data_IF_086881541261
#
_entry.id   IF_086881541261
#
_cell.length_a   1.000
_cell.length_b   1.000
_cell.length_c   1.000
_cell.angle_alpha   90.00
_cell.angle_beta   90.00
_cell.angle_gamma   90.00
#
_symmetry.space_group_name_H-M   'P 1'
#
loop_
_entity.id
_entity.type
_entity.pdbx_description
1 polymer ?
#
# COMPACT_ATOMS: atom_id res chain seq x y z
N UNK A 1 26.93 8.31 -9.92
CA UNK A 1 25.61 7.90 -9.65
C UNK A 1 24.88 9.25 -9.19
N UNK A 2 23.31 9.05 -8.87
CA UNK A 2 22.45 9.94 -8.54
C UNK A 2 22.87 10.42 -7.48
N UNK A 3 21.94 11.65 -6.89
CA UNK A 3 22.08 12.02 -5.88
C UNK A 3 21.43 10.94 -4.96
N UNK A 4 20.41 10.69 -5.03
CA UNK A 4 19.37 9.75 -4.43
C UNK A 4 20.23 8.41 -4.08
N UNK A 5 20.74 7.92 -5.23
CA UNK A 5 21.66 6.61 -4.66
C UNK A 5 22.90 7.10 -4.12
N UNK A 6 23.84 7.50 -3.98
CA UNK A 6 24.84 8.20 -3.16
C UNK A 6 24.41 8.74 -1.69
N UNK A 7 23.44 9.27 -1.50
CA UNK A 7 22.96 9.53 -0.46
C UNK A 7 22.06 8.14 0.59
N UNK A 8 21.55 7.50 0.10
CA UNK A 8 20.87 5.81 0.81
C UNK A 8 22.47 4.81 0.92
N UNK A 9 23.52 5.25 0.08
CA UNK A 9 24.94 4.20 0.23
C UNK A 9 25.66 5.18 1.25
N UNK A 10 25.48 6.08 1.78
CA UNK A 10 26.40 7.15 2.29
C UNK A 10 25.79 6.80 4.16
N UNK A 11 24.44 6.30 4.38
CA UNK A 11 23.97 6.60 5.19
C UNK A 11 23.56 4.56 5.68
N UNK A 12 24.59 3.86 4.84
CA UNK A 12 24.32 2.20 5.20
C UNK A 12 25.05 2.00 6.35
N UNK A 13 24.35 1.53 7.23
CA UNK A 13 24.84 0.13 8.40
C UNK A 13 24.29 -1.07 8.65
N UNK A 14 24.97 -1.65 7.75
CA UNK A 14 24.21 -3.16 7.64
C UNK A 14 25.58 -4.10 7.90
N UNK A 15 25.33 -5.74 7.44
CA UNK A 15 26.39 -6.39 7.12
C UNK A 15 27.23 -6.66 5.74
N UNK A 16 28.32 -7.50 5.64
CA UNK A 16 28.76 -7.72 4.86
C UNK A 16 27.81 -8.00 3.43
N UNK A 17 27.25 -8.84 3.99
CA UNK A 17 26.08 -9.73 2.85
C UNK A 17 25.18 -8.61 2.32
N UNK A 18 24.95 -7.48 3.20
CA UNK A 18 23.66 -6.61 2.84
C UNK A 18 24.11 -5.50 2.51
N UNK A 19 25.83 -5.17 2.70
CA UNK A 19 26.22 -4.17 1.86
C UNK A 19 27.02 -5.08 0.25
N UNK A 20 26.73 -6.11 -0.17
CA UNK A 20 26.84 -6.99 -1.39
C UNK A 20 25.25 -6.89 -1.94
N UNK A 21 24.39 -7.05 -1.57
CA UNK A 21 23.34 -6.88 -1.93
C UNK A 21 22.95 -5.03 -2.36
N UNK A 22 23.35 -3.99 -1.61
CA UNK A 22 23.61 -2.91 -1.63
C UNK A 22 24.42 -2.39 -2.96
N UNK A 23 25.13 -2.86 -3.02
CA UNK A 23 26.41 -2.79 -3.66
C UNK A 23 25.57 -3.10 -5.58
N UNK A 24 25.15 -4.46 -5.15
CA UNK A 24 24.36 -5.07 -6.51
C UNK A 24 23.52 -4.10 -7.01
N UNK A 25 22.76 -3.93 -6.24
CA UNK A 25 20.98 -2.50 -6.67
C UNK A 25 22.01 -1.33 -7.28
N UNK A 26 23.18 -0.33 -6.58
CA UNK A 26 23.92 0.52 -7.06
C UNK A 26 24.00 0.65 -8.44
N UNK A 27 24.58 -0.69 -8.54
CA UNK A 27 25.33 -1.05 -9.98
C UNK A 27 23.78 -1.12 -11.05
N UNK A 28 23.12 -1.82 -10.33
CA UNK A 28 22.14 -1.82 -11.56
C UNK A 28 21.45 -0.67 -11.87
N UNK A 29 21.31 0.29 -10.81
CA UNK A 29 20.72 1.83 -10.75
C UNK A 29 19.49 2.12 -11.13
N UNK A 30 18.87 3.19 -11.68
CA UNK A 30 17.07 3.63 -11.37
C UNK A 30 16.93 2.77 -12.66
N UNK A 31 15.28 2.53 -13.00
CA UNK A 31 14.77 2.06 -14.22
C UNK A 31 14.23 3.35 -14.67
N UNK A 32 14.92 3.63 -16.32
CA UNK A 32 14.54 4.85 -16.60
C UNK A 32 12.74 4.48 -17.58
N UNK A 33 12.23 5.45 -18.43
CA UNK A 33 11.11 5.49 -18.79
C UNK A 33 10.90 4.43 -19.67
N UNK A 34 11.85 3.55 -20.02
CA UNK A 34 11.91 2.54 -21.43
C UNK A 34 11.95 1.28 -20.73
N UNK A 35 12.12 1.23 -19.16
CA UNK A 35 11.35 -0.03 -18.71
C UNK A 35 10.08 0.08 -17.91
N UNK A 36 9.25 -0.74 -18.97
CA UNK A 36 7.74 -1.31 -19.49
C UNK A 36 7.20 -0.68 -17.50
N UNK A 37 7.45 -1.37 -16.71
CA UNK A 37 6.98 -1.01 -15.32
C UNK A 37 6.87 0.01 -14.75
N UNK A 38 7.72 0.98 -15.40
CA UNK A 38 8.11 2.03 -15.13
C UNK A 38 7.98 3.28 -15.90
N UNK A 39 7.47 3.40 -17.25
CA UNK A 39 7.06 4.46 -18.38
C UNK A 39 6.34 5.54 -18.27
N UNK A 40 5.16 5.30 -17.09
CA UNK A 40 4.22 6.41 -16.17
C UNK A 40 5.08 7.13 -15.69
N UNK A 41 6.37 6.52 -14.59
CA UNK A 41 6.33 6.74 -12.95
C UNK A 41 7.43 7.42 -13.64
N UNK A 42 8.27 8.54 -13.61
CA UNK A 42 9.51 8.96 -13.98
C UNK A 42 10.07 9.16 -12.85
N UNK A 43 11.15 8.63 -12.38
CA UNK A 43 12.06 9.11 -11.39
C UNK A 43 12.60 9.80 -11.57
N UNK A 44 13.11 10.77 -12.23
CA UNK A 44 14.60 11.96 -12.30
C UNK A 44 13.87 12.68 -11.07
N UNK A 45 12.94 13.33 -10.58
CA UNK A 45 12.85 14.19 -9.82
C UNK A 45 13.38 13.49 -8.89
N UNK A 46 13.30 12.43 -8.31
CA UNK A 46 13.60 11.59 -6.72
C UNK A 46 15.31 11.32 -7.22
N UNK A 47 15.54 11.27 -8.52
CA UNK A 47 16.67 10.75 -8.56
C UNK A 47 17.97 11.91 -7.93
N UNK A 48 17.57 12.99 -8.05
CA UNK A 48 17.62 14.33 -7.43
C UNK A 48 17.73 14.76 -6.12
N UNK A 49 17.06 14.27 -5.52
CA UNK A 49 17.08 14.40 -4.05
C UNK A 49 18.22 13.43 -3.08
N UNK A 50 18.82 14.42 -2.32
CA UNK A 50 18.77 13.47 -1.03
C UNK A 50 18.64 13.45 0.11
N UNK A 51 18.60 12.25 1.03
CA UNK A 51 18.29 11.83 2.06
C UNK A 51 19.41 11.49 3.01
N UNK A 52 18.96 11.75 4.37
CA UNK A 52 19.55 11.99 5.57
C UNK A 52 19.30 10.28 5.90
N UNK A 53 19.37 9.09 6.84
CA UNK A 53 19.04 7.88 7.35
C UNK A 53 18.46 8.70 8.72
N UNK A 54 16.68 8.53 8.77
CA UNK A 54 16.03 8.18 9.76
C UNK A 54 16.95 8.45 11.12
N UNK A 55 16.95 9.60 12.41
CA UNK A 55 17.70 8.83 13.29
C UNK A 55 17.14 7.51 14.22
N UNK A 56 18.35 7.63 14.74
CA UNK A 56 17.81 6.33 15.97
C UNK A 56 16.85 6.23 17.40
N UNK A 57 16.26 7.93 17.51
CA UNK A 57 15.22 7.90 18.63
C UNK A 57 13.85 8.84 17.41
N UNK A 58 12.95 8.30 17.86
CA UNK A 58 11.79 9.28 17.10
C UNK A 58 11.31 10.24 17.35
N UNK A 59 10.74 11.28 16.95
CA UNK A 59 10.90 12.53 17.11
C UNK A 59 9.31 12.68 18.27
N UNK A 60 9.49 13.65 18.69
CA UNK A 60 8.66 13.95 19.95
C UNK A 60 7.31 14.54 19.10
N UNK A 61 6.03 13.72 19.21
CA UNK A 61 4.55 14.11 18.48
C UNK A 61 3.47 13.72 19.88
N UNK A 62 2.58 15.18 19.55
CA UNK A 62 1.68 15.40 20.34
C UNK A 62 0.68 14.01 20.41
N UNK A 63 0.17 13.11 21.46
CA UNK A 63 -0.64 11.48 21.11
C UNK A 63 -2.29 12.47 21.22
N UNK A 64 -2.34 13.61 20.86
CA UNK A 64 -4.02 13.79 20.89
C UNK A 64 -3.70 13.97 19.07
N UNK A 65 -2.78 13.57 18.46
CA UNK A 65 -2.68 13.21 16.96
C UNK A 65 -3.45 11.74 16.84
N UNK A 66 -3.21 10.89 17.74
CA UNK A 66 -3.72 9.31 17.49
C UNK A 66 -5.03 9.16 18.37
N UNK A 67 -6.22 10.32 18.98
CA UNK A 67 -7.28 10.01 19.39
C UNK A 67 -8.25 9.37 19.19
N UNK A 68 -8.08 9.17 17.87
CA UNK A 68 -9.55 8.67 17.33
C UNK A 68 -8.97 7.08 16.84
N UNK A 69 -7.74 6.77 16.76
CA UNK A 69 -6.89 5.75 16.87
C UNK A 69 -7.31 4.35 17.67
N UNK A 70 -7.96 3.97 17.66
CA UNK A 70 -8.03 2.80 19.01
C UNK A 70 -6.81 1.81 19.33
N UNK A 71 -6.94 1.31 20.55
CA UNK A 71 -5.69 0.18 20.53
C UNK A 71 -6.03 -1.07 20.38
N UNK A 72 -5.26 -2.14 20.63
CA UNK A 72 -4.14 -2.28 20.32
C UNK A 72 -3.06 -1.34 18.97
N UNK A 73 -2.66 -0.74 19.07
CA UNK A 73 -1.55 -0.19 18.15
C UNK A 73 -0.20 0.45 18.34
N UNK A 74 0.64 -0.15 17.76
CA UNK A 74 2.05 0.29 17.27
C UNK A 74 2.62 1.34 16.67
N UNK A 75 3.22 2.10 16.69
CA UNK A 75 3.60 3.35 16.01
C UNK A 75 5.02 3.68 16.18
N UNK A 76 5.06 4.36 14.71
CA UNK A 76 6.29 4.66 14.31
C UNK A 76 6.57 5.92 13.88
N UNK A 77 7.73 6.59 13.89
CA UNK A 77 7.99 8.22 13.88
C UNK A 77 8.81 8.03 13.26
N UNK A 78 8.84 8.56 11.48
CA UNK A 78 9.80 9.08 11.07
C UNK A 78 11.07 7.67 10.84
N UNK A 79 10.10 6.51 10.47
CA UNK A 79 10.74 5.29 10.70
C UNK A 79 10.77 4.46 11.88
N UNK A 80 10.98 5.20 13.05
CA UNK A 80 11.63 4.34 14.40
C UNK A 80 10.35 4.08 15.25
N UNK A 81 10.61 2.30 15.89
CA UNK A 81 9.28 2.68 16.72
C UNK A 81 9.03 3.79 18.27
N UNK A 82 8.17 3.90 18.15
CA UNK A 82 7.60 5.17 19.22
C UNK A 82 6.71 4.69 20.88
N UNK A 83 7.75 3.65 21.64
CA UNK A 83 7.28 3.27 22.80
C UNK A 83 5.96 4.13 24.00
N UNK A 84 6.15 5.44 23.69
CA UNK A 84 5.30 6.31 24.28
C UNK A 84 4.00 6.39 23.55
N UNK A 85 3.92 5.86 22.42
CA UNK A 85 2.75 6.08 21.41
C UNK A 85 1.99 5.19 21.11
N UNK A 86 2.66 4.10 21.20
CA UNK A 86 2.07 2.28 21.61
C UNK A 86 1.36 2.10 22.61
N UNK A 87 0.59 1.09 22.32
CA UNK A 87 -0.13 0.53 23.38
C UNK A 87 -0.66 -0.55 22.84
N UNK A 88 0.31 -1.53 23.21
CA UNK A 88 0.22 -3.32 22.79
C UNK A 88 -0.53 -3.50 23.99
N UNK A 89 -1.24 -3.30 24.70
CA UNK A 89 -1.32 -3.73 25.94
C UNK A 89 -2.78 -4.56 26.18
N UNK A 90 -3.08 -4.27 25.30
CA UNK A 90 -4.53 -5.07 24.33
C UNK A 90 -4.32 -6.44 23.51
N UNK A 91 -2.61 -6.48 22.98
CA UNK A 91 -3.11 -7.41 22.25
C UNK A 91 -3.41 -8.85 22.62
N UNK A 92 -4.14 -9.68 22.04
CA UNK A 92 -4.90 -10.86 22.39
C UNK A 92 -4.00 -11.91 22.52
N UNK A 93 -4.03 -12.91 23.54
CA UNK A 93 -3.54 -14.37 23.57
C UNK A 93 -3.66 -15.08 22.27
N UNK A 94 -2.19 -15.49 21.98
CA UNK A 94 -1.93 -16.15 20.74
C UNK A 94 -1.29 -15.10 19.31
N UNK A 95 -1.47 -13.67 19.82
CA UNK A 95 -1.04 -12.65 18.68
C UNK A 95 0.24 -12.20 19.08
N UNK A 96 1.50 -12.39 18.26
CA UNK A 96 2.83 -12.25 18.46
C UNK A 96 3.09 -10.78 17.69
N UNK A 97 2.97 -9.35 18.41
CA UNK A 97 3.22 -8.34 17.43
C UNK A 97 4.48 -8.01 18.62
N UNK A 98 5.57 -7.53 16.91
CA UNK A 98 6.69 -7.11 17.78
C UNK A 98 7.55 -6.11 16.39
N UNK A 99 8.27 -5.91 16.96
CA UNK A 99 9.20 -4.60 15.90
C UNK A 99 10.25 -5.57 15.25
N UNK A 100 10.97 -5.31 14.01
CA UNK A 100 11.67 -5.97 13.59
C UNK A 100 13.16 -5.96 13.88
N UNK A 101 13.78 -4.55 14.44
CA UNK A 101 14.93 -4.59 15.52
C UNK A 101 14.65 -5.34 16.68
N UNK A 102 13.67 -5.55 17.47
CA UNK A 102 13.71 -6.62 18.82
C UNK A 102 13.55 -7.83 18.63
N UNK A 103 12.96 -8.43 17.17
CA UNK A 103 13.11 -9.84 17.03
C UNK A 103 14.21 -10.50 16.47
N UNK A 104 15.62 -9.43 15.38
CA UNK A 104 16.48 -9.43 15.51
C UNK A 104 17.63 -9.72 16.59
N UNK A 105 17.35 -8.63 17.43
CA UNK A 105 17.81 -8.39 18.94
C UNK A 105 17.86 -10.08 19.81
N UNK A 106 16.73 -10.62 19.30
CA UNK A 106 16.26 -11.76 20.26
C UNK A 106 16.71 -13.16 19.38
N UNK A 107 17.33 -12.75 18.15
CA UNK A 107 17.66 -13.97 17.64
C UNK A 107 16.28 -14.67 16.95
N UNK A 108 15.19 -14.25 16.90
CA UNK A 108 14.03 -14.96 16.00
C UNK A 108 14.15 -15.13 14.76
N UNK A 109 13.78 -16.93 14.71
CA UNK A 109 13.51 -17.49 13.19
C UNK A 109 12.74 -16.45 12.50
N UNK A 110 12.06 -16.19 12.68
CA UNK A 110 10.90 -15.69 11.66
C UNK A 110 11.73 -14.21 10.67
N UNK A 111 12.97 -13.37 11.17
CA UNK A 111 13.57 -13.20 10.68
C UNK A 111 14.68 -13.59 9.35
N UNK A 112 14.37 -14.98 9.31
CA UNK A 112 14.53 -15.63 7.78
C UNK A 112 14.22 -14.75 7.09
N UNK A 113 12.98 -14.53 6.71
CA UNK A 113 12.07 -13.87 5.80
C UNK A 113 13.28 -12.69 5.29
N UNK A 114 13.49 -12.50 5.79
CA UNK A 114 14.87 -11.20 5.11
C UNK A 114 15.93 -11.73 4.36
N UNK A 115 16.03 -12.67 4.15
CA UNK A 115 16.53 -13.73 3.29
C UNK A 115 16.35 -13.48 1.38
N UNK A 116 14.83 -13.30 1.43
CA UNK A 116 13.99 -12.94 0.35
C UNK A 116 15.15 -11.88 -0.36
N UNK A 117 15.02 -12.27 -2.10
CA UNK A 117 16.07 -11.57 -3.08
C UNK A 117 15.50 -11.37 -3.52
N UNK A 118 15.34 -10.09 -4.43
CA UNK A 118 14.60 -9.99 -5.41
C UNK A 118 15.85 -9.41 -7.05
N UNK A 119 15.72 -9.78 -7.69
CA UNK A 119 16.60 -10.25 -9.04
C UNK A 119 15.78 -9.66 -10.19
N UNK A 120 14.78 -9.31 -10.23
CA UNK A 120 14.61 -8.12 -11.69
C UNK A 120 15.02 -7.01 -11.67
N UNK A 121 15.22 -6.37 -12.54
CA UNK A 121 15.43 -4.92 -12.76
C UNK A 121 15.06 -3.93 -12.55
N UNK A 122 13.84 -4.27 -12.72
CA UNK A 122 12.55 -3.25 -12.32
C UNK A 122 11.96 -3.32 -10.87
N UNK A 123 12.64 -4.26 -10.07
CA UNK A 123 12.30 -4.95 -9.12
C UNK A 123 13.43 -3.26 -7.79
N UNK A 124 13.87 -2.55 -8.48
CA UNK A 124 15.15 -1.96 -7.69
C UNK A 124 14.60 -1.51 -6.12
N UNK A 125 13.61 -0.99 -6.02
CA UNK A 125 13.13 -0.34 -4.50
C UNK A 125 13.55 -1.46 -3.59
N UNK A 126 12.82 -2.84 -3.94
CA UNK A 126 12.52 -4.01 -3.24
C UNK A 126 14.05 -4.79 -2.85
N UNK A 127 14.99 -4.31 -4.25
CA UNK A 127 16.28 -4.53 -3.67
C UNK A 127 16.78 -3.48 -2.45
N UNK A 128 16.89 -2.14 -3.34
CA UNK A 128 17.40 -1.47 -1.90
C UNK A 128 16.74 -1.82 -0.47
N UNK A 129 15.52 -2.10 -0.26
CA UNK A 129 14.85 -2.40 0.85
C UNK A 129 15.88 -3.55 1.39
N UNK A 130 15.69 -5.03 0.71
CA UNK A 130 16.36 -5.97 0.83
C UNK A 130 17.70 -5.46 1.56
N UNK A 131 18.49 -4.41 1.05
CA UNK A 131 20.10 -4.23 1.39
C UNK A 131 19.65 -3.01 2.78
N UNK A 132 18.56 -1.94 2.87
CA UNK A 132 18.84 -1.60 3.78
C UNK A 132 17.96 -1.07 4.53
N UNK A 133 16.53 -1.97 4.84
CA UNK A 133 15.88 -2.38 5.68
C UNK A 133 16.06 -2.46 7.29
N UNK A 134 16.22 -1.53 8.03
CA UNK A 134 16.48 -1.74 9.80
C UNK A 134 15.53 -2.29 10.70
N UNK A 135 14.28 -1.62 9.89
CA UNK A 135 13.02 -2.10 11.26
C UNK A 135 11.42 -2.60 10.30
N UNK A 136 10.56 -2.54 11.07
CA UNK A 136 9.75 -2.97 10.86
C UNK A 136 8.26 -3.92 11.66
N UNK A 137 7.54 -4.26 10.99
CA UNK A 137 6.44 -5.08 12.37
C UNK A 137 6.65 -6.67 11.76
N UNK A 138 6.64 -7.12 13.26
CA UNK A 138 6.49 -8.69 12.88
C UNK A 138 5.51 -8.90 13.31
N UNK A 139 4.24 -9.21 12.76
CA UNK A 139 3.10 -9.86 13.55
C UNK A 139 2.59 -11.25 12.77
N UNK A 140 2.59 -12.50 13.89
CA UNK A 140 2.51 -13.77 13.94
C UNK A 140 0.84 -14.03 14.67
N UNK A 141 0.26 -14.78 13.74
CA UNK A 141 -1.51 -15.55 14.82
C UNK A 141 -1.39 -17.07 14.83
N UNK A 142 -1.43 -17.36 15.89
CA UNK A 142 -1.61 -18.65 16.06
C UNK A 142 -2.89 -19.03 15.33
N UNK A 143 -2.66 -20.80 15.25
CA UNK A 143 -3.49 -21.27 14.53
C UNK A 143 -4.88 -21.28 15.24
N UNK A 144 -6.37 -21.00 14.62
CA UNK A 144 -7.40 -21.12 15.31
C UNK A 144 -7.66 -19.58 16.09
N UNK A 145 -6.68 -19.23 15.82
CA UNK A 145 -6.67 -17.59 17.16
C UNK A 145 -7.56 -16.27 16.22
N UNK A 146 -9.07 -15.86 16.52
CA UNK A 146 -9.89 -15.01 16.17
C UNK A 146 -9.42 -13.44 16.96
N UNK A 147 -9.38 -12.85 16.09
CA UNK A 147 -9.09 -11.25 16.53
C UNK A 147 -10.02 -10.51 16.05
N UNK A 148 -11.16 -10.33 17.17
CA UNK A 148 -11.96 -9.19 16.99
C UNK A 148 -12.12 -7.61 17.20
N UNK A 149 -10.89 -7.13 17.19
CA UNK A 149 -10.49 -6.18 17.41
C UNK A 149 -9.59 -5.61 16.53
N UNK A 150 -9.30 -5.29 15.30
CA UNK A 150 -8.30 -4.71 14.68
C UNK A 150 -6.97 -4.47 15.27
N UNK A 151 -5.92 -5.07 14.83
CA UNK A 151 -4.50 -3.79 15.06
C UNK A 151 -4.14 -2.94 14.41
N UNK A 152 -3.86 -1.76 14.93
CA UNK A 152 -3.86 -0.44 14.34
C UNK A 152 -2.09 -0.30 14.59
N UNK A 153 -1.62 -0.15 13.21
CA UNK A 153 0.08 0.32 12.75
C UNK A 153 -0.20 1.52 12.56
N UNK A 154 0.38 2.33 12.89
CA UNK A 154 0.70 3.94 12.76
C UNK A 154 1.76 3.81 12.47
N UNK A 155 1.88 4.82 11.25
CA UNK A 155 3.21 5.96 10.66
C UNK A 155 3.73 7.01 10.31
N UNK A 156 3.92 7.89 11.44
CA UNK A 156 3.83 9.42 11.41
C UNK A 156 5.40 9.85 10.68
N UNK A 157 4.84 10.81 9.90
CA UNK A 157 5.67 11.54 9.62
C UNK A 157 5.95 12.93 10.06
N UNK A 158 7.11 13.39 10.84
CA UNK A 158 6.94 14.99 10.92
C UNK A 158 8.33 15.49 10.28
N UNK A 159 7.61 17.04 10.18
CA UNK A 159 8.87 17.71 9.07
C UNK A 159 9.23 18.33 10.02
N UNK A 160 11.37 18.17 8.85
CA UNK A 160 12.45 18.87 10.01
C UNK A 160 12.96 19.05 9.01
N UNK A 161 14.88 19.26 9.42
CA UNK A 161 15.28 20.73 8.84
C UNK A 161 16.52 19.74 7.37
N UNK A 162 15.86 18.14 7.32
CA UNK A 162 16.68 17.37 6.17
C UNK A 162 15.41 16.41 6.06
N UNK A 163 15.47 16.59 4.93
CA UNK A 163 14.69 15.09 4.17
C UNK A 163 15.06 14.27 4.59
N UNK A 164 14.13 13.05 5.16
CA UNK A 164 14.60 11.56 5.73
C UNK A 164 14.33 10.58 4.76
N UNK A 165 14.92 9.64 5.10
CA UNK A 165 14.56 8.12 4.62
C UNK A 165 14.83 6.88 5.45
N UNK A 166 13.69 6.19 5.63
CA UNK A 166 13.75 4.43 6.15
C UNK A 166 13.21 3.98 4.99
N UNK A 167 13.42 2.92 5.60
CA UNK A 167 13.12 0.70 5.20
C UNK A 167 12.46 0.49 6.05
N UNK A 168 11.45 -0.04 5.79
CA UNK A 168 10.97 -1.10 6.75
C UNK A 168 10.73 -2.46 5.87
N UNK A 169 10.80 -3.49 6.78
CA UNK A 169 10.09 -4.76 5.94
C UNK A 169 9.69 -5.42 7.01
N UNK A 170 8.13 -5.94 6.61
CA UNK A 170 7.15 -6.15 7.68
C UNK A 170 7.14 -7.44 6.92
N UNK A 171 6.30 -8.28 8.25
CA UNK A 171 6.03 -10.00 8.27
C UNK A 171 4.61 -9.91 8.87
N UNK A 172 3.48 -10.24 8.32
CA UNK A 172 2.35 -10.64 8.47
C UNK A 172 1.84 -12.41 8.35
N UNK A 173 1.91 -13.57 9.55
CA UNK A 173 1.79 -14.61 9.09
C UNK A 173 0.64 -15.38 10.02
N UNK A 174 -0.44 -15.26 9.53
CA UNK A 174 -1.69 -16.25 9.70
C UNK A 174 -1.59 -17.61 10.08
N UNK A 175 -1.37 -18.04 11.03
CA UNK A 175 -1.43 -19.55 10.75
C UNK A 175 -2.98 -20.07 10.42
N UNK A 176 -3.11 -21.38 10.51
CA UNK A 176 -4.62 -22.10 10.20
C UNK A 176 -5.35 -22.14 10.88
N UNK A 177 -6.68 -21.23 10.06
CA UNK A 177 -7.79 -20.80 10.33
C UNK A 177 -7.58 -19.98 11.56
N UNK A 178 -6.57 -18.98 11.27
CA UNK A 178 -6.65 -17.62 11.89
C UNK A 178 -7.16 -16.70 11.60
N UNK A 179 -7.69 -15.65 11.96
CA UNK A 179 -8.65 -14.77 11.45
C UNK A 179 -7.93 -13.14 12.19
N UNK A 180 -7.70 -12.29 11.86
CA UNK A 180 -7.15 -10.93 12.06
C UNK A 180 -7.77 -9.57 11.36
N UNK A 181 -7.63 -8.83 12.06
CA UNK A 181 -8.11 -7.36 11.21
C UNK A 181 -7.14 -6.57 11.24
N UNK A 182 -6.05 -5.84 10.14
CA UNK A 182 -4.70 -4.69 10.44
C UNK A 182 -5.54 -3.37 9.50
N UNK A 183 -5.33 -2.79 10.24
CA UNK A 183 -5.40 -1.28 9.94
C UNK A 183 -4.33 -0.62 9.93
N UNK A 184 -3.43 0.14 8.54
CA UNK A 184 -2.20 0.58 8.54
C UNK A 184 -2.84 2.49 8.24
N UNK A 185 -1.74 3.12 9.21
CA UNK A 185 -2.20 4.55 9.15
C UNK A 185 -1.42 5.72 8.59
N UNK A 186 -1.09 5.84 7.59
CA UNK A 186 0.16 7.22 7.64
C UNK A 186 -0.06 8.23 7.39
N UNK A 187 0.42 8.93 8.35
CA UNK A 187 -0.03 10.17 8.82
C UNK A 187 1.20 11.12 8.81
N UNK A 188 1.44 12.54 8.94
CA UNK A 188 2.12 13.18 9.03
C UNK A 188 1.79 14.65 9.65
N UNK A 189 3.09 15.27 10.34
CA UNK A 189 3.03 16.34 10.83
C UNK A 189 3.55 17.85 10.57
N UNK A 190 3.02 18.36 9.76
CA UNK A 190 3.88 19.83 8.74
C UNK A 190 4.12 18.87 7.17
N UNK A 191 4.88 20.02 7.00
CA UNK A 191 5.17 19.74 5.74
C UNK A 191 6.38 18.46 5.24
N UNK A 192 6.26 17.69 6.07
CA UNK A 192 7.47 16.77 5.91
C UNK A 192 7.65 15.45 4.46
N UNK A 193 9.16 15.97 4.49
CA UNK A 193 9.79 15.32 3.39
C UNK A 193 10.65 14.54 3.63
N UNK A 194 9.76 13.24 2.67
CA UNK A 194 10.88 11.95 3.17
C UNK A 194 10.68 10.99 1.82
N UNK A 195 11.50 9.52 2.22
CA UNK A 195 11.66 8.59 1.69
C UNK A 195 10.71 7.76 1.97
N UNK A 196 9.73 7.28 1.86
CA UNK A 196 9.27 5.71 2.74
C UNK A 196 9.81 4.27 1.41
N UNK A 197 10.21 3.83 2.21
CA UNK A 197 10.82 2.53 1.05
C UNK A 197 10.28 0.77 1.69
N UNK A 198 8.99 1.04 2.15
CA UNK A 198 8.25 -0.37 2.99
C UNK A 198 8.12 -1.73 2.11
N UNK A 199 8.09 -2.39 2.52
CA UNK A 199 7.82 -4.04 2.38
C UNK A 199 7.07 -4.84 2.99
N UNK A 200 6.17 -5.36 2.36
CA UNK A 200 5.52 -6.28 3.31
C UNK A 200 5.47 -7.45 2.85
N UNK A 201 5.41 -8.81 3.38
CA UNK A 201 5.42 -10.39 3.27
C UNK A 201 3.94 -10.71 4.15
N UNK A 202 3.42 -11.39 3.29
CA UNK A 202 1.98 -11.55 3.59
C UNK A 202 1.60 -13.52 3.67
N UNK A 203 1.68 -13.66 4.61
CA UNK A 203 1.87 -15.47 4.69
C UNK A 203 -0.02 -15.71 5.45
N UNK A 204 -0.72 -16.19 4.62
CA UNK A 204 -2.03 -16.78 4.68
C UNK A 204 -1.98 -18.18 4.84
N UNK A 205 -1.81 -19.17 5.67
CA UNK A 205 -2.39 -20.48 6.08
C UNK A 205 -3.42 -20.78 6.04
N UNK A 206 -3.82 -22.36 5.52
CA UNK A 206 -5.10 -22.61 5.30
C UNK A 206 -6.09 -22.32 6.39
N UNK A 207 -7.31 -21.85 5.69
CA UNK A 207 -8.28 -21.69 6.01
C UNK A 207 -8.15 -20.02 6.82
N UNK A 208 -7.13 -19.08 6.57
CA UNK A 208 -6.84 -18.30 7.60
C UNK A 208 -7.37 -16.66 6.40
N UNK A 209 -8.05 -15.88 7.61
CA UNK A 209 -8.69 -14.74 6.85
C UNK A 209 -7.86 -13.23 7.28
N UNK A 210 -7.25 -12.51 6.75
CA UNK A 210 -7.22 -11.64 7.01
C UNK A 210 -7.77 -9.96 6.18
N UNK A 211 -7.97 -9.16 7.16
CA UNK A 211 -8.88 -7.95 6.56
C UNK A 211 -7.54 -7.07 6.71
N UNK A 212 -7.24 -6.37 5.54
CA UNK A 212 -6.22 -5.30 5.71
C UNK A 212 -6.50 -3.84 5.09
N UNK A 213 -6.72 -3.01 5.89
CA UNK A 213 -6.41 -1.49 5.30
C UNK A 213 -5.84 -0.92 5.43
N UNK A 214 -5.41 0.17 4.59
CA UNK A 214 -4.15 0.66 4.00
C UNK A 214 -5.04 2.62 3.98
N UNK A 215 -4.77 3.52 5.21
CA UNK A 215 -4.77 4.57 4.49
C UNK A 215 -3.27 5.34 4.80
N UNK A 216 -3.25 5.91 3.37
CA UNK A 216 -2.25 6.48 3.21
C UNK A 216 -1.97 8.03 2.71
N UNK A 217 -2.00 8.96 3.30
CA UNK A 217 -1.85 10.65 3.65
C UNK A 217 -1.14 10.98 4.38
N UNK A 218 0.62 11.10 3.13
CA UNK A 218 1.27 11.73 3.60
C UNK A 218 1.45 13.26 3.27
N UNK A 219 2.38 14.02 3.59
CA UNK A 219 2.26 15.52 3.02
C UNK A 219 3.05 15.42 2.00
N UNK A 220 2.61 16.59 1.13
CA UNK A 220 2.77 17.23 -0.20
C UNK A 220 4.72 16.91 -0.88
N UNK A 221 5.35 16.70 0.16
CA UNK A 221 7.14 16.45 -0.19
C UNK A 221 7.13 14.96 -0.22
N UNK A 222 6.34 14.24 0.09
CA UNK A 222 6.52 12.76 0.68
C UNK A 222 6.50 11.45 -0.75
N UNK A 223 7.50 10.69 -0.76
CA UNK A 223 7.89 9.58 -1.50
C UNK A 223 7.74 8.59 -0.96
N UNK A 224 6.19 7.63 -1.38
CA UNK A 224 6.28 6.71 -0.72
C UNK A 224 6.39 5.16 -2.00
N UNK A 225 7.34 4.65 -1.31
CA UNK A 225 7.07 3.54 -2.57
C UNK A 225 6.91 2.05 -1.85
N UNK A 226 5.69 1.38 -2.27
CA UNK A 226 5.22 0.30 -1.13
C UNK A 226 5.05 -0.74 -1.97
N UNK A 227 5.68 -1.54 -1.55
CA UNK A 227 5.10 -3.24 -1.88
C UNK A 227 5.12 -4.20 -1.00
N UNK A 228 3.71 -4.83 -1.60
CA UNK A 228 3.22 -5.80 -0.72
C UNK A 228 3.59 -7.68 -1.34
N UNK A 229 3.62 -8.34 -0.99
CA UNK A 229 4.48 -9.87 -1.99
C UNK A 229 3.20 -10.83 -0.63
N UNK A 230 2.30 -11.56 -1.16
CA UNK A 230 1.28 -12.05 -0.22
C UNK A 230 1.28 -13.23 -0.88
N UNK A 231 1.49 -14.51 -0.18
CA UNK A 231 0.97 -15.69 -0.66
C UNK A 231 -0.20 -16.28 -0.10
N UNK A 232 -1.16 -16.99 -0.46
CA UNK A 232 -2.54 -17.70 0.11
C UNK A 232 -2.40 -18.94 0.17
N UNK A 233 -2.28 -19.91 0.90
CA UNK A 233 -2.99 -21.40 1.59
C UNK A 233 -4.26 -21.64 0.84
N UNK A 234 -4.60 -22.68 0.87
CA UNK A 234 -5.99 -23.20 0.37
C UNK A 234 -7.02 -22.63 1.55
N UNK A 235 -8.15 -22.46 0.72
CA UNK A 235 -9.62 -21.79 1.31
C UNK A 235 -8.81 -20.52 2.38
N UNK A 236 -7.45 -20.02 2.06
CA UNK A 236 -7.11 -18.42 2.72
C UNK A 236 -7.81 -17.50 1.96
N UNK A 237 -8.30 -16.51 2.60
CA UNK A 237 -9.09 -15.45 2.45
C UNK A 237 -8.08 -13.90 2.81
N UNK A 238 -8.22 -13.19 1.41
CA UNK A 238 -6.94 -11.87 1.93
C UNK A 238 -7.96 -10.71 1.53
N UNK A 239 -8.67 -10.36 2.31
CA UNK A 239 -9.07 -8.67 2.22
C UNK A 239 -8.88 -7.41 2.25
N UNK A 240 -8.56 -6.71 0.67
CA UNK A 240 -7.88 -5.82 0.90
C UNK A 240 -8.59 -4.10 0.41
N UNK A 241 -8.58 -3.04 1.34
CA UNK A 241 -8.32 -1.75 0.27
C UNK A 241 -7.41 -1.36 0.94
N UNK A 242 -7.02 -0.65 0.20
CA UNK A 242 -5.79 1.07 0.14
C UNK A 242 -6.43 1.91 -0.19
N UNK A 243 -6.15 3.33 0.09
CA UNK A 243 -6.72 4.65 -0.09
C UNK A 243 -5.68 5.70 0.22
N UNK A 244 -4.73 5.79 -1.48
CA UNK A 244 -3.95 6.10 -1.27
C UNK A 244 -4.36 7.91 -2.30
N UNK A 245 -4.02 8.34 -0.85
CA UNK A 245 -4.60 10.21 -0.80
C UNK A 245 -3.37 11.43 0.08
N UNK A 246 -2.04 10.79 -0.24
CA UNK A 246 -1.47 11.77 -0.26
C UNK A 246 0.12 11.42 -0.96
N UNK A 247 0.75 12.28 -0.35
CA UNK A 247 2.89 12.47 -1.32
C UNK A 247 2.66 12.68 -2.64
N UNK A 248 3.89 13.45 -2.67
CA UNK A 248 4.11 14.09 -3.40
C UNK A 248 4.02 12.67 -5.31
N UNK A 249 4.69 11.56 -5.16
CA UNK A 249 5.24 10.09 -5.37
C UNK A 249 4.47 9.49 -4.33
N UNK A 250 3.54 8.65 -4.97
CA UNK A 250 2.83 7.25 -3.78
C UNK A 250 3.22 6.39 -5.23
N UNK A 251 3.82 5.06 -5.17
CA UNK A 251 3.61 3.94 -5.44
C UNK A 251 3.82 2.70 -5.13
N UNK A 252 2.62 2.16 -5.31
CA UNK A 252 2.06 0.98 -4.47
C UNK A 252 2.26 -0.10 -5.48
N UNK A 253 2.99 -1.59 -4.80
CA UNK A 253 3.04 -2.55 -5.72
C UNK A 253 2.32 -4.05 -5.07
N UNK A 254 1.08 -4.34 -5.41
CA UNK A 254 0.15 -5.65 -4.56
C UNK A 254 0.68 -6.74 -5.75
N UNK A 255 1.49 -7.43 -5.09
CA UNK A 255 1.82 -8.86 -5.72
C UNK A 255 0.57 -10.09 -4.66
N UNK A 256 0.13 -10.74 -5.27
CA UNK A 256 -0.77 -11.70 -4.52
C UNK A 256 -0.30 -13.14 -5.13
N UNK A 257 -0.08 -14.34 -4.58
CA UNK A 257 -0.57 -15.51 -5.53
C UNK A 257 -0.87 -16.65 -4.55
N UNK A 258 -2.40 -16.80 -5.48
CA UNK A 258 -3.58 -17.50 -4.77
C UNK A 258 -3.19 -19.38 -4.84
N UNK A 259 -2.15 -19.52 -4.21
CA UNK A 259 -1.05 -21.21 -4.19
C UNK A 259 -2.26 -22.04 -3.62
N UNK A 260 -2.91 -21.95 -2.94
CA UNK A 260 -4.22 -23.16 -2.55
C UNK A 260 -5.43 -23.27 -3.27
N UNK A 261 -6.20 -24.40 -3.41
CA UNK A 261 -7.36 -24.39 -4.12
C UNK A 261 -8.10 -23.60 -3.15
N UNK A 262 -9.63 -23.06 -3.63
CA UNK A 262 -10.38 -22.10 -3.36
C UNK A 262 -9.91 -20.82 -2.96
N UNK A 263 -8.44 -20.86 -2.50
CA UNK A 263 -7.99 -19.29 -1.75
C UNK A 263 -8.61 -18.23 -2.90
N UNK A 264 -8.71 -16.66 -2.00
CA UNK A 264 -9.53 -16.06 -2.33
C UNK A 264 -9.37 -14.27 -2.10
N UNK A 265 -8.78 -13.46 -3.17
CA UNK A 265 -8.52 -12.52 -2.84
C UNK A 265 -9.71 -11.27 -3.34
N UNK A 266 -10.31 -10.34 -2.62
CA UNK A 266 -10.55 -9.04 -2.80
C UNK A 266 -9.36 -7.95 -2.68
N UNK A 267 -9.25 -7.27 -3.28
CA UNK A 267 -8.21 -6.34 -3.44
C UNK A 267 -8.33 -4.80 -4.00
N UNK A 268 -9.74 -3.82 -3.14
CA UNK A 268 -10.00 -2.74 -3.57
C UNK A 268 -8.94 -1.24 -3.23
N UNK A 269 -9.36 -0.85 -3.86
CA UNK A 269 -8.99 1.52 -3.27
C UNK A 269 -9.34 2.26 -4.41
N UNK A 270 -8.66 3.34 -3.20
CA UNK A 270 -9.31 4.42 -4.14
C UNK A 270 -7.49 5.40 -4.68
N UNK A 271 -7.22 6.28 -5.39
CA UNK A 271 -6.34 6.66 -5.83
C UNK A 271 -7.16 8.21 -5.97
N UNK A 272 -5.82 9.06 -5.34
CA UNK A 272 -6.73 10.08 -5.33
C UNK A 272 -5.35 11.37 -5.77
N UNK A 273 -5.24 11.52 -7.24
CA UNK A 273 -5.11 12.62 -7.99
C UNK A 273 -5.17 14.22 -7.71
N UNK A 274 -4.69 14.89 -6.91
CA UNK A 274 -5.14 16.20 -6.78
C UNK A 274 -3.54 17.17 -6.57
N UNK A 275 -3.50 18.41 -7.21
CA UNK A 275 -2.60 19.49 -7.22
C UNK A 275 -1.72 18.77 -8.31
N UNK A 276 -0.49 18.54 -7.94
CA UNK A 276 0.76 18.13 -8.60
C UNK A 276 1.27 16.29 -8.46
N UNK A 277 0.07 15.81 -7.68
CA UNK A 277 0.53 14.28 -7.05
C UNK A 277 0.73 13.50 -8.36
N UNK A 278 1.50 12.58 -7.81
CA UNK A 278 1.53 11.22 -8.83
C UNK A 278 1.14 10.17 -8.06
N UNK A 279 0.29 9.42 -8.35
CA UNK A 279 -0.27 8.40 -7.56
C UNK A 279 -0.08 7.35 -9.06
N UNK A 280 0.29 6.30 -8.13
CA UNK A 280 0.51 4.47 -8.82
C UNK A 280 0.38 3.70 -8.45
N UNK A 281 -0.96 3.08 -8.31
CA UNK A 281 -0.99 1.21 -8.14
C UNK A 281 -0.54 0.39 -9.24
N UNK A 282 0.30 -1.00 -8.55
CA UNK A 282 -0.15 -2.04 -9.43
C UNK A 282 -0.02 -3.26 -9.24
N UNK A 283 -0.80 -4.18 -9.74
CA UNK A 283 -1.26 -5.25 -8.81
C UNK A 283 -0.63 -6.52 -10.01
N UNK A 284 -0.45 -7.46 -9.09
CA UNK A 284 0.62 -8.53 -10.26
C UNK A 284 -0.63 -10.25 -9.11
N UNK A 285 -1.55 -9.76 -9.86
CA UNK A 285 -2.77 -11.12 -8.97
C UNK A 285 -1.89 -12.59 -10.10
N UNK A 286 -1.62 -13.69 -9.51
CA UNK A 286 -1.08 -14.95 -9.50
C UNK A 286 -2.16 -16.11 -8.86
N UNK A 287 -3.03 -16.54 -10.30
CA UNK A 287 -4.05 -17.57 -10.26
C UNK A 287 -3.11 -18.84 -10.44
N UNK A 288 -2.64 -19.50 -9.03
CA UNK A 288 -1.90 -20.76 -9.18
C UNK A 288 -2.33 -21.72 -8.97
N UNK A 289 -3.33 -22.06 -7.95
CA UNK A 289 -4.24 -23.50 -7.55
C UNK A 289 -5.51 -23.44 -8.37
N UNK A 290 -6.51 -24.53 -8.16
CA UNK A 290 -7.67 -24.32 -8.71
C UNK A 290 -8.74 -23.51 -7.69
N UNK A 291 -9.66 -23.11 -8.72
CA UNK A 291 -11.16 -22.58 -7.93
C UNK A 291 -10.63 -21.65 -6.95
N UNK A 292 -10.01 -20.57 -7.67
CA UNK A 292 -9.35 -19.22 -6.75
C UNK A 292 -9.67 -18.25 -7.38
N UNK A 293 -10.44 -17.43 -6.67
CA UNK A 293 -11.67 -15.91 -6.97
C UNK A 293 -10.62 -15.06 -6.29
N UNK A 294 -10.56 -13.49 -7.33
CA UNK A 294 -9.90 -12.58 -6.97
C UNK A 294 -11.43 -11.69 -7.70
N UNK A 295 -11.40 -10.36 -6.47
CA UNK A 295 -12.47 -9.63 -6.96
C UNK A 295 -11.42 -8.00 -6.61
N UNK A 296 -11.73 -7.19 -7.47
CA UNK A 296 -10.75 -6.04 -7.96
C UNK A 296 -11.17 -5.02 -8.23
N UNK A 297 -11.78 -3.71 -7.19
CA UNK A 297 -12.51 -2.45 -7.59
C UNK A 297 -11.87 -1.60 -6.85
N UNK A 298 -11.00 -0.69 -8.30
CA UNK A 298 -10.75 0.42 -8.29
C UNK A 298 -11.34 1.73 -8.89
N UNK A 299 -11.18 2.61 -8.26
CA UNK A 299 -11.78 3.96 -8.53
C UNK A 299 -10.36 5.14 -8.27
N UNK A 300 -10.27 5.16 -9.94
CA UNK A 300 -9.10 6.83 -9.64
C UNK A 300 -9.72 8.27 -10.37
N UNK A 301 -8.97 8.96 -9.25
CA UNK A 301 -9.77 10.15 -9.11
C UNK A 301 -8.92 11.00 -9.58
N UNK A 302 -8.90 11.93 -10.81
CA UNK A 302 -7.54 13.01 -10.88
C UNK A 302 -8.05 13.93 -11.06
N UNK A 303 -7.20 15.24 -10.23
CA UNK A 303 -7.83 16.42 -10.17
C UNK A 303 -6.69 17.51 -10.64
N UNK A 304 -6.50 18.97 -11.10
CA UNK A 304 -5.45 19.59 -11.10
C UNK A 304 -5.07 19.52 -11.96
N UNK A 305 -3.43 19.39 -12.01
CA UNK A 305 -2.24 18.33 -12.69
C UNK A 305 -1.56 17.45 -12.38
N UNK A 306 -2.42 16.68 -11.45
CA UNK A 306 -2.08 15.43 -11.03
C UNK A 306 -2.30 14.43 -11.92
N UNK A 307 -1.42 13.48 -12.05
CA UNK A 307 -1.19 11.94 -12.68
C UNK A 307 -1.82 10.81 -11.72
N UNK A 308 -2.44 9.73 -12.17
CA UNK A 308 -3.36 8.63 -11.62
C UNK A 308 -2.69 7.81 -12.47
N UNK A 309 -2.25 6.50 -11.92
CA UNK A 309 -1.25 5.41 -13.09
C UNK A 309 -2.16 4.28 -12.40
N UNK A 310 -2.50 3.58 -13.33
CA UNK A 310 -3.23 1.95 -12.72
C UNK A 310 -2.90 1.08 -14.02
N UNK A 311 -2.23 0.03 -13.20
CA UNK A 311 -1.64 -1.46 -13.67
C UNK A 311 -2.27 -2.50 -12.68
N UNK A 312 -3.35 -3.14 -13.73
CA UNK A 312 -3.74 -4.16 -12.97
C UNK A 312 -3.49 -5.46 -13.66
N UNK A 313 -1.86 -6.09 -13.72
CA UNK A 313 -1.83 -7.78 -13.88
C UNK A 313 -2.85 -9.09 -13.16
N UNK A 314 -3.22 -9.49 -14.19
CA UNK A 314 -3.56 -11.30 -13.62
C UNK A 314 -3.36 -12.16 -14.75
N UNK A 315 -2.56 -12.97 -13.21
CA UNK A 315 -1.92 -14.44 -14.19
C UNK A 315 -2.59 -15.84 -14.12
N UNK A 316 -3.16 -16.13 -14.96
CA UNK A 316 -3.65 -17.61 -14.57
C UNK A 316 -2.87 -18.63 -15.04
N UNK A 317 -2.30 -19.11 -14.23
CA UNK A 317 -1.69 -20.66 -14.50
C UNK A 317 -1.77 -21.76 -14.65
N UNK A 318 -1.35 -22.62 -15.61
CA UNK A 318 -1.08 -23.95 -16.45
C UNK A 318 -2.13 -24.67 -14.65
N UNK A 319 -2.82 -25.13 -15.09
CA UNK A 319 -3.59 -26.13 -13.69
C UNK A 319 -4.54 -25.31 -12.40
N UNK A 320 -4.33 -24.09 -13.07
CA UNK A 320 -5.35 -23.15 -12.08
C UNK A 320 -6.85 -23.02 -12.94
N UNK A 321 -7.37 -24.13 -13.33
CA UNK A 321 -8.82 -24.46 -13.34
C UNK A 321 -10.01 -24.49 -12.68
N UNK A 322 -10.88 -23.42 -12.77
CA UNK A 322 -12.17 -22.78 -12.15
C UNK A 322 -11.83 -21.61 -11.53
N UNK A 323 -11.17 -20.83 -12.18
CA UNK A 323 -10.69 -19.57 -11.63
C UNK A 323 -11.97 -18.39 -11.96
N UNK A 324 -12.13 -17.95 -10.89
CA UNK A 324 -12.86 -16.89 -11.43
C UNK A 324 -12.33 -15.08 -11.11
N UNK A 325 -11.69 -14.53 -11.77
CA UNK A 325 -11.40 -13.33 -11.55
C UNK A 325 -11.52 -11.86 -12.22
N UNK A 326 -12.22 -11.02 -11.57
CA UNK A 326 -12.78 -9.64 -11.97
C UNK A 326 -12.07 -8.53 -11.58
N UNK A 327 -11.59 -8.06 -12.62
CA UNK A 327 -11.05 -6.92 -12.09
C UNK A 327 -12.25 -5.58 -12.70
N UNK A 328 -12.38 -3.81 -11.91
CA UNK A 328 -12.82 -2.76 -12.70
C UNK A 328 -12.36 -1.70 -12.09
N UNK A 329 -11.91 -1.38 -13.02
CA UNK A 329 -10.80 0.17 -12.91
C UNK A 329 -11.60 1.17 -13.67
N UNK A 330 -12.22 2.33 -12.82
CA UNK A 330 -13.13 3.38 -13.14
C UNK A 330 -12.26 4.11 -12.62
N UNK A 331 -12.18 5.66 -13.92
CA UNK A 331 -11.47 6.23 -13.41
C UNK A 331 -12.25 8.33 -13.96
N UNK A 332 -12.31 9.04 -13.03
CA UNK A 332 -12.44 10.19 -13.01
C UNK A 332 -12.08 11.63 -13.19
N UNK A 333 -11.89 11.98 -14.52
CA UNK A 333 -11.37 13.32 -14.84
C UNK A 333 -11.76 14.36 -14.52
N UNK A 334 -11.30 14.77 -13.64
CA UNK A 334 -12.10 16.08 -12.69
C UNK A 334 -11.22 17.59 -13.51
N UNK A 335 -10.29 17.62 -14.05
CA UNK A 335 -9.93 19.02 -14.54
C UNK A 335 -9.20 18.53 -16.00
N UNK A 336 -8.71 19.78 -17.38
CA UNK A 336 -8.30 19.33 -18.02
C UNK A 336 -6.73 18.89 -18.21
N UNK A 337 -5.97 19.83 -17.05
CA UNK A 337 -4.47 19.48 -17.10
C UNK A 337 -4.53 17.93 -16.13
N UNK A 338 -5.49 17.20 -16.21
CA UNK A 338 -5.25 15.84 -15.27
C UNK A 338 -5.41 14.65 -16.03
N UNK A 339 -3.71 13.65 -16.07
CA UNK A 339 -3.89 12.97 -16.35
C UNK A 339 -4.06 10.98 -15.59
N UNK A 340 -4.85 10.33 -16.70
CA UNK A 340 -4.97 8.74 -15.96
C UNK A 340 -4.62 7.82 -17.22
N UNK A 341 -3.06 7.40 -16.68
CA UNK A 341 -3.02 5.87 -17.10
C UNK A 341 -3.30 4.62 -16.80
N UNK A 342 -4.27 4.06 -17.21
CA UNK A 342 -4.54 2.44 -16.42
C UNK A 342 -4.14 1.14 -17.77
N UNK A 343 -3.49 0.40 -17.46
CA UNK A 343 -3.51 -0.93 -18.20
C UNK A 343 -3.73 -2.03 -17.38
N UNK A 344 -4.66 -2.34 -17.45
CA UNK A 344 -5.11 -3.69 -17.20
C UNK A 344 -4.64 -4.65 -18.05
N UNK A 345 -4.21 -5.67 -17.61
CA UNK A 345 -3.31 -6.83 -18.44
C UNK A 345 -3.82 -8.45 -17.90
N UNK A 346 -4.21 -9.15 -18.83
CA UNK A 346 -4.92 -10.64 -18.33
C UNK A 346 -3.80 -11.85 -19.28
N UNK A 347 -3.26 -12.81 -18.53
CA UNK A 347 -2.56 -13.98 -19.08
C UNK A 347 -3.10 -15.07 -18.53
N UNK A 348 -3.92 -15.94 -19.60
CA UNK A 348 -4.53 -17.24 -19.07
C UNK A 348 -3.63 -18.72 -20.05
N UNK A 349 -3.09 -19.11 -18.71
CA UNK A 349 -2.78 -20.59 -19.60
C UNK A 349 -3.15 -21.70 -18.97
N UNK A 350 -4.65 -21.24 -18.56
CA UNK A 350 -5.64 -22.58 -17.73
C UNK A 350 -6.88 -22.06 -19.58
N UNK A 351 -7.43 -23.59 -19.79
CA UNK A 351 -8.06 -23.74 -19.99
C UNK A 351 -10.27 -23.49 -19.24
N UNK A 352 -10.03 -23.81 -18.15
CA UNK A 352 -11.37 -23.57 -17.94
C UNK A 352 -11.13 -22.34 -16.68
N UNK A 353 -11.73 -21.28 -17.08
CA UNK A 353 -11.52 -20.08 -16.56
C UNK A 353 -12.86 -19.30 -16.74
N UNK A 354 -13.36 -18.04 -15.22
CA UNK A 354 -13.97 -16.97 -15.71
C UNK A 354 -13.19 -15.55 -15.28
N UNK A 355 -12.76 -14.96 -16.67
CA UNK A 355 -11.60 -13.67 -16.14
C UNK A 355 -12.52 -12.51 -16.86
N UNK A 356 -12.52 -11.74 -16.26
CA UNK A 356 -12.94 -10.62 -17.04
C UNK A 356 -12.34 -8.96 -16.50
N UNK A 357 -11.66 -8.33 -17.00
CA UNK A 357 -11.24 -7.15 -16.63
C UNK A 357 -12.12 -5.65 -17.51
N UNK A 358 -12.30 -4.71 -17.16
CA UNK A 358 -12.49 -3.26 -17.04
C UNK A 358 -11.79 -2.24 -16.92
N UNK A 359 -11.48 -1.51 -17.44
CA UNK A 359 -11.19 0.16 -17.69
C UNK A 359 -11.65 1.34 -18.58
N UNK A 360 -12.88 2.08 -17.54
CA UNK A 360 -12.87 3.36 -17.97
C UNK A 360 -12.26 4.57 -17.70
N UNK A 361 -12.31 5.87 -18.62
CA UNK A 361 -11.73 7.20 -18.35
C UNK A 361 -12.85 7.95 -18.63
N UNK A 362 -13.83 8.68 -17.93
CA UNK A 362 -14.47 9.97 -18.29
C UNK A 362 -14.47 11.20 -17.05
N UNK A 363 -15.74 12.03 -17.77
CA UNK A 363 -16.18 12.65 -16.69
C UNK A 363 -17.12 12.52 -15.68
N UNK A 364 -17.57 13.43 -15.02
CA UNK A 364 -18.78 12.91 -14.45
C UNK A 364 -19.66 13.22 -15.48
N UNK A 365 -21.03 12.55 -15.07
CA UNK A 365 -22.23 12.55 -16.16
C UNK A 365 -22.86 14.12 -16.09
N UNK A 366 -22.79 14.40 -16.78
CA UNK A 366 -23.32 15.63 -17.21
C UNK A 366 -25.04 16.07 -16.51
N UNK A 367 -25.81 15.05 -16.68
CA UNK A 367 -27.23 14.64 -16.48
C UNK A 367 -27.20 14.44 -15.09
N UNK A 368 -25.95 13.73 -14.47
CA UNK A 368 -26.53 13.83 -12.78
C UNK A 368 -25.69 15.12 -12.32
N UNK A 369 -25.22 15.94 -12.85
CA UNK A 369 -24.91 16.69 -12.37
C UNK A 369 -25.66 17.93 -12.28
N UNK A 370 -26.63 18.24 -13.56
CA UNK A 370 -27.79 18.81 -13.94
C UNK A 370 -28.75 19.05 -13.08
N UNK A 371 -28.82 17.17 -12.54
CA UNK A 371 -30.50 17.40 -12.21
C UNK A 371 -29.98 17.48 -10.37
N UNK A 372 -28.67 16.90 -9.99
CA UNK A 372 -28.40 17.77 -8.20
C UNK A 372 -28.22 19.66 -8.36
N UNK A 373 -27.99 20.38 -9.96
CA UNK A 373 -27.70 21.74 -9.56
C UNK A 373 -29.24 21.99 -9.81
N UNK A 374 -30.17 21.52 -10.82
CA UNK A 374 -32.07 21.89 -11.07
C UNK A 374 -32.54 21.87 -9.46
N UNK A 375 -31.92 20.83 -8.23
CA UNK A 375 -32.53 20.76 -7.08
C UNK A 375 -31.81 21.76 -6.06
N UNK A 376 -31.15 22.60 -6.49
CA UNK A 376 -30.94 23.88 -5.71
C UNK A 376 -29.19 23.86 -5.29
N UNK A 377 -28.75 22.78 -5.67
CA UNK A 377 -27.29 22.54 -5.02
C UNK A 377 -26.32 23.33 -6.25
N UNK A 378 -25.09 23.86 -5.43
CA UNK A 378 -24.07 24.20 -6.01
C UNK A 378 -23.53 23.48 -6.82
N UNK A 379 -22.64 24.36 -8.15
CA UNK A 379 -21.61 23.39 -9.19
C UNK A 379 -20.80 22.18 -8.45
N UNK A 380 -20.21 23.08 -7.54
CA UNK A 380 -19.04 22.26 -6.81
C UNK A 380 -19.37 21.33 -5.77
N UNK A 381 -20.80 21.76 -5.40
CA UNK A 381 -21.46 20.56 -4.07
C UNK A 381 -21.74 19.50 -5.05
N UNK A 382 -22.35 20.27 -6.40
CA UNK A 382 -22.59 18.79 -6.90
C UNK A 382 -21.79 17.49 -7.50
N UNK A 383 -20.64 18.11 -7.99
CA UNK A 383 -19.25 17.51 -8.21
C UNK A 383 -18.69 16.42 -6.73
N UNK A 384 -18.92 17.46 -5.84
CA UNK A 384 -18.64 16.53 -4.62
C UNK A 384 -18.95 15.51 -4.18
N UNK A 385 -21.05 15.52 -4.18
CA UNK A 385 -21.41 14.73 -3.82
C UNK A 385 -21.36 13.11 -4.66
N UNK A 386 -20.96 13.39 -6.01
CA UNK A 386 -20.75 12.10 -7.25
C UNK A 386 -19.61 11.53 -7.36
N UNK A 387 -18.65 12.51 -6.82
CA UNK A 387 -17.58 12.10 -6.69
C UNK A 387 -17.18 10.97 -4.98
N UNK A 388 -17.82 11.57 -4.39
CA UNK A 388 -17.87 10.90 -3.03
C UNK A 388 -18.34 9.58 -2.77
N UNK A 389 -19.27 9.70 -3.94
CA UNK A 389 -20.14 8.61 -3.97
C UNK A 389 -19.52 7.19 -5.05
N UNK A 390 -18.59 7.97 -6.05
CA UNK A 390 -17.80 7.04 -6.68
C UNK A 390 -16.77 6.76 -5.88
N UNK A 391 -16.33 7.08 -5.13
CA UNK A 391 -14.99 6.24 -4.49
C UNK A 391 -15.64 5.67 -2.92
N UNK A 392 -16.70 5.54 -2.72
CA UNK A 392 -17.27 4.91 -1.25
C UNK A 392 -17.57 3.59 -1.96
N UNK A 393 -17.62 3.16 -3.28
CA UNK A 393 -17.75 1.35 -3.76
C UNK A 393 -16.73 0.59 -3.11
N UNK A 394 -15.61 0.95 -3.44
CA UNK A 394 -14.51 0.54 -3.34
C UNK A 394 -14.39 -0.38 -1.33
N UNK A 395 -15.13 0.08 -0.56
CA UNK A 395 -14.86 0.24 0.76
C UNK A 395 -15.87 -1.13 0.83
N UNK A 396 -17.15 -1.17 0.26
CA UNK A 396 -17.98 -1.97 0.56
C UNK A 396 -17.84 -3.24 0.92
N UNK A 397 -16.37 -3.74 0.60
CA UNK A 397 -15.83 -5.03 0.85
C UNK A 397 -15.15 -5.60 2.50
N UNK A 398 -14.90 -4.71 3.15
CA UNK A 398 -14.41 -4.76 4.30
C UNK A 398 -15.94 -5.20 5.37
N UNK A 399 -15.77 -5.27 6.52
CA UNK A 399 -16.46 -5.26 7.69
C UNK A 399 -16.91 -3.83 8.05
N UNK A 400 -18.07 -4.02 8.87
CA UNK A 400 -18.53 -2.41 8.86
C UNK A 400 -17.45 -1.66 9.82
N UNK A 401 -16.98 -1.83 10.73
CA UNK A 401 -16.22 -1.48 11.56
C UNK A 401 -14.97 -0.64 10.72
N UNK A 402 -14.39 -1.30 10.15
CA UNK A 402 -13.57 -0.85 8.95
C UNK A 402 -14.01 0.07 8.35
N UNK A 403 -14.59 -0.27 7.04
CA UNK A 403 -15.90 0.61 6.35
C UNK A 403 -16.07 1.69 7.28
N UNK A 404 -16.52 2.34 8.39
CA UNK A 404 -16.70 3.27 9.02
C UNK A 404 -15.53 4.18 9.06
N UNK A 405 -14.43 3.75 9.54
CA UNK A 405 -13.45 4.68 9.83
C UNK A 405 -12.48 4.69 8.23
N UNK A 406 -12.49 3.93 7.05
CA UNK A 406 -11.99 4.10 6.16
C UNK A 406 -13.31 5.25 5.65
N UNK A 407 -14.29 5.12 5.54
CA UNK A 407 -15.01 6.18 5.47
C UNK A 407 -14.62 7.56 6.03
N UNK A 408 -14.50 7.85 7.00
CA UNK A 408 -14.57 8.96 7.66
C UNK A 408 -12.86 9.95 7.34
N UNK A 409 -11.90 8.58 6.46
CA UNK A 409 -10.22 9.20 6.17
C UNK A 409 -10.59 9.72 5.25
N UNK A 410 -11.11 8.68 3.88
CA UNK A 410 -11.86 9.35 2.60
C UNK A 410 -12.32 10.79 2.52
N UNK A 411 -13.87 10.67 2.94
CA UNK A 411 -13.95 11.79 3.88
C UNK A 411 -13.24 13.19 3.50
N UNK A 412 -12.59 12.97 5.04
CA UNK A 412 -11.57 13.96 4.71
C UNK A 412 -10.48 14.54 3.64
N UNK A 413 -10.10 13.07 3.38
CA UNK A 413 -9.45 13.49 1.78
C UNK A 413 -9.63 14.23 1.04
N UNK A 414 -10.86 13.60 0.35
CA UNK A 414 -12.05 14.68 -1.01
C UNK A 414 -11.74 15.75 -0.35
N UNK A 415 -12.28 16.00 0.64
CA UNK A 415 -12.62 17.64 1.19
C UNK A 415 -11.42 18.26 1.18
N UNK A 416 -10.28 18.06 1.27
CA UNK A 416 -8.86 18.60 1.48
C UNK A 416 -8.55 18.63 0.06
N UNK A 417 -8.66 17.94 -0.77
CA UNK A 417 -8.38 18.15 -2.30
C UNK A 417 -9.28 18.49 -3.13
N UNK A 418 -10.84 19.12 -2.24
CA UNK A 418 -11.38 20.55 -3.12
C UNK A 418 -12.66 19.49 -3.90
N UNK A 419 -12.37 18.41 -3.94
CA UNK A 419 -13.21 16.97 -4.66
C UNK A 419 -14.38 16.80 -4.02
N UNK A 420 -14.33 16.40 -2.37
CA UNK A 420 -15.96 16.67 -1.84
C UNK A 420 -16.39 17.59 -0.54
#
# INVERSE_FOLDING_TARGET
>A
MSALLDSLASGFCGSDARRAELDAALQAGLPGPRTEAWKYTSLRQLERRSFQPAPLAPAVVDAALLADIPSPRLVFVNGRPSGALSDVAAVPAGVQLATLSSALAAGDEAARFLGRRFERSEEVFARLNAALADEGVLLRVEAGVQVETPLQLVFISVAGETDLSWHHRHLIELRAGAALGVVEHHLHVGDAAHLDNTLVHVHLAQDAVLSHARVQADATRATSLLRTDAVLARNAQYRRVDLELGAALSRHELNVRLEGDNAQLTANGVLLGNGRRHVDTRLGIEHIARDTASEMVWRGVAANRSRVVFHGGIHIREGADGTDANLSNKNLLLSADAEIDTQPTLVIDADEVKAAHGATVGQLDANALFYLRSRGLPADRAQQLLSAAFCHEPLNALDARLTEQLTAQLTRALALAGVA
#
